data_IF_710316361100
#
_entry.id   IF_710316361100
#
_cell.length_a   1.000
_cell.length_b   1.000
_cell.length_c   1.000
_cell.angle_alpha   90.00
_cell.angle_beta   90.00
_cell.angle_gamma   90.00
#
_symmetry.space_group_name_H-M   'P 1'
#
loop_
_entity.id
_entity.type
_entity.pdbx_description
1 polymer ?
#
# COMPACT_ATOMS: atom_id res chain seq x y z
N UNK A 1 -10.55 -24.92 1.17
CA UNK A 1 -9.58 -24.14 0.37
C UNK A 1 -9.55 -22.58 0.84
N UNK A 2 -8.64 -22.23 1.90
CA UNK A 2 -8.42 -21.01 2.26
C UNK A 2 -7.99 -20.08 0.73
N UNK A 3 -8.88 -19.69 0.19
CA UNK A 3 -8.23 -18.40 -0.71
C UNK A 3 -7.74 -17.57 0.04
N UNK A 4 -6.38 -17.40 0.05
CA UNK A 4 -5.52 -15.99 0.52
C UNK A 4 -5.61 -15.17 -0.69
N UNK A 5 -7.03 -14.36 -0.43
CA UNK A 5 -6.49 -12.98 -1.30
C UNK A 5 -5.89 -12.18 -1.33
N UNK A 6 -4.25 -12.83 -2.50
CA UNK A 6 -3.99 -11.30 -2.11
C UNK A 6 -4.42 -10.41 -3.22
N UNK A 7 -4.15 -9.22 -2.61
CA UNK A 7 -4.66 -8.19 -3.81
C UNK A 7 -3.36 -7.40 -4.11
N UNK A 8 -2.78 -6.85 -5.32
CA UNK A 8 -1.90 -5.87 -5.28
C UNK A 8 -3.17 -4.47 -5.53
N UNK A 9 -2.72 -3.86 -4.77
CA UNK A 9 -3.50 -2.53 -4.39
C UNK A 9 -2.48 -1.00 -4.97
N UNK A 10 -2.70 -0.39 -6.21
CA UNK A 10 -2.13 1.25 -6.05
C UNK A 10 -3.12 1.64 -5.64
N UNK A 11 -2.38 3.29 -4.67
CA UNK A 11 -2.91 3.87 -3.63
C UNK A 11 -1.90 5.05 -4.44
N UNK A 12 -2.87 6.09 -4.79
CA UNK A 12 -2.57 7.35 -5.85
C UNK A 12 -2.96 8.12 -5.27
N UNK A 13 -1.84 9.62 -4.69
CA UNK A 13 -2.58 10.98 -4.57
C UNK A 13 -2.20 11.86 -5.50
N UNK A 14 -2.11 13.20 -6.01
CA UNK A 14 -1.43 14.05 -6.80
C UNK A 14 -0.02 14.05 -7.48
N UNK A 15 0.62 13.45 -6.63
CA UNK A 15 2.46 13.62 -6.83
C UNK A 15 2.79 12.53 -6.83
N UNK A 16 2.43 11.34 -6.24
CA UNK A 16 2.85 9.77 -5.74
C UNK A 16 1.78 8.81 -5.66
N UNK A 17 2.45 7.52 -6.34
CA UNK A 17 1.70 6.49 -6.44
C UNK A 17 2.51 5.55 -5.50
N UNK A 18 1.82 4.54 -4.51
CA UNK A 18 2.43 3.55 -4.06
C UNK A 18 2.10 2.15 -4.72
N UNK A 19 2.80 0.93 -4.44
CA UNK A 19 1.97 -0.35 -5.13
C UNK A 19 2.37 -1.28 -3.87
N UNK A 20 1.07 -2.10 -3.61
CA UNK A 20 0.93 -2.36 -2.19
C UNK A 20 0.47 -3.41 -2.50
N UNK A 21 1.22 -4.82 -2.11
CA UNK A 21 1.03 -6.13 -1.81
C UNK A 21 0.22 -6.23 -0.73
N UNK A 22 -0.75 -6.50 -0.58
CA UNK A 22 -1.77 -7.23 0.82
C UNK A 22 -2.41 -8.70 0.27
N UNK A 23 -2.54 -9.43 1.44
CA UNK A 23 -2.98 -10.70 2.29
C UNK A 23 -3.06 -10.33 3.60
N UNK A 24 -3.76 -11.88 4.05
CA UNK A 24 -4.56 -11.44 5.32
C UNK A 24 -3.50 -11.54 6.57
N UNK A 25 -2.12 -11.41 6.11
CA UNK A 25 -1.44 -11.56 7.66
C UNK A 25 -0.16 -10.42 7.22
N UNK A 26 0.12 -9.41 5.71
CA UNK A 26 1.44 -8.96 5.47
C UNK A 26 0.39 -7.87 5.13
N UNK A 27 1.21 -6.66 4.61
CA UNK A 27 1.03 -5.61 4.00
C UNK A 27 2.29 -5.01 3.88
N UNK A 28 2.39 -5.18 2.57
CA UNK A 28 4.36 -5.09 1.58
C UNK A 28 4.03 -3.93 0.87
N UNK A 29 4.93 -3.23 0.45
CA UNK A 29 5.06 -1.47 -0.45
C UNK A 29 6.30 -2.40 -1.14
N UNK A 30 5.68 -2.83 -2.44
CA UNK A 30 6.34 -3.42 -3.39
C UNK A 30 7.15 -2.63 -4.01
N UNK A 31 6.58 -1.07 -4.56
CA UNK A 31 7.02 -0.04 -5.20
C UNK A 31 6.54 1.56 -4.64
N UNK A 32 7.51 2.40 -4.15
CA UNK A 32 6.57 3.79 -4.26
C UNK A 32 7.55 4.81 -4.22
N UNK A 33 6.60 5.69 -5.38
CA UNK A 33 7.97 7.00 -5.93
C UNK A 33 7.95 7.84 -4.93
N UNK A 34 7.52 7.63 -3.46
CA UNK A 34 7.98 8.79 -2.21
C UNK A 34 8.66 8.17 -2.11
N UNK A 35 9.55 6.87 -1.64
CA UNK A 35 10.68 6.67 -1.39
C UNK A 35 11.09 7.50 -0.72
N UNK A 36 12.34 8.05 -1.87
CA UNK A 36 12.93 9.64 -1.80
C UNK A 36 12.85 10.18 -0.58
N UNK A 37 12.08 11.05 -0.58
CA UNK A 37 11.27 12.01 0.36
C UNK A 37 11.45 11.21 1.57
N UNK A 38 10.51 10.27 1.55
CA UNK A 38 10.79 9.26 3.11
C UNK A 38 11.92 9.15 3.51
N UNK A 39 13.16 8.61 3.02
CA UNK A 39 14.65 8.57 3.11
C UNK A 39 15.20 10.19 3.50
N UNK A 40 14.60 11.05 2.90
CA UNK A 40 15.41 12.29 3.41
C UNK A 40 14.36 13.21 4.69
N UNK A 41 13.28 12.39 4.73
CA UNK A 41 12.65 12.90 6.34
C UNK A 41 12.87 11.75 7.21
N UNK A 42 13.89 11.01 7.35
CA UNK A 42 14.77 10.13 8.09
C UNK A 42 13.76 8.79 8.40
N UNK A 43 12.26 8.42 7.19
CA UNK A 43 12.45 7.17 7.59
C UNK A 43 13.30 6.09 6.96
N UNK A 44 13.34 5.67 8.45
CA UNK A 44 15.14 4.02 8.23
C UNK A 44 13.73 2.81 8.33
N UNK A 45 14.55 1.79 7.59
CA UNK A 45 13.86 0.70 7.71
C UNK A 45 13.98 -0.05 6.14
N UNK A 46 13.93 -0.96 6.56
CA UNK A 46 13.87 -2.05 4.93
C UNK A 46 12.26 -1.65 4.41
N UNK A 47 11.35 -1.29 5.06
CA UNK A 47 9.90 -1.40 4.50
C UNK A 47 9.34 0.17 5.32
N UNK A 48 8.25 0.06 4.37
CA UNK A 48 7.18 1.48 5.14
C UNK A 48 6.95 1.19 6.24
N UNK A 49 6.51 1.97 7.37
CA UNK A 49 6.46 2.37 8.40
C UNK A 49 4.61 1.67 8.63
N UNK A 50 3.81 1.46 9.32
CA UNK A 50 2.84 1.38 9.79
C UNK A 50 1.88 2.84 9.51
N UNK A 51 2.71 3.61 9.94
CA UNK A 51 1.93 4.93 9.62
C UNK A 51 2.02 5.39 8.61
N UNK A 52 2.65 4.94 7.40
CA UNK A 52 2.97 5.38 5.94
C UNK A 52 0.89 5.87 5.59
N UNK A 53 0.81 7.01 5.32
CA UNK A 53 -0.59 7.28 3.92
C UNK A 53 -0.84 5.83 3.61
N UNK A 54 0.00 6.10 2.36
CA UNK A 54 0.08 4.75 1.70
C UNK A 54 -0.42 3.40 2.06
N UNK A 55 0.37 2.82 3.35
CA UNK A 55 -0.16 1.55 3.97
C UNK A 55 -1.25 1.87 4.54
N UNK A 56 -1.66 2.99 5.27
CA UNK A 56 -2.50 2.87 5.80
C UNK A 56 -3.90 3.13 5.23
N UNK A 57 -4.11 4.14 4.15
CA UNK A 57 -5.37 3.65 3.04
C UNK A 57 -5.38 2.24 2.19
N UNK A 58 -4.24 1.49 2.42
CA UNK A 58 -4.30 0.50 1.68
C UNK A 58 -5.06 -0.75 2.44
N UNK A 59 -4.88 -0.98 3.85
CA UNK A 59 -5.60 -1.31 5.03
C UNK A 59 -7.05 -0.69 5.33
N UNK A 60 -6.89 0.54 4.97
CA UNK A 60 -8.50 0.64 5.20
C UNK A 60 -9.70 0.72 3.98
N UNK A 61 -8.69 0.33 2.85
CA UNK A 61 -9.48 0.20 1.92
C UNK A 61 -9.65 -1.18 1.47
N UNK A 62 -9.03 -2.37 2.32
CA UNK A 62 -9.23 -4.34 2.74
C UNK A 62 -10.67 -4.14 4.08
N UNK A 63 -10.40 -3.15 4.85
CA UNK A 63 -11.32 -3.54 5.87
C UNK A 63 -12.87 -2.60 4.91
N UNK A 64 -12.77 -1.85 4.12
CA UNK A 64 -14.00 -1.25 3.81
C UNK A 64 -14.26 -0.32 4.03
N UNK A 65 -13.15 0.41 4.58
CA UNK A 65 -13.25 1.86 5.11
C UNK A 65 -13.06 2.80 3.90
N UNK A 66 -13.40 4.47 4.21
CA UNK A 66 -13.49 5.37 3.59
C UNK A 66 -11.87 5.76 3.28
N UNK A 67 -11.19 5.36 2.56
CA UNK A 67 -9.69 6.00 1.79
C UNK A 67 -9.43 7.78 1.31
N UNK A 68 -8.46 8.20 1.80
CA UNK A 68 -7.76 9.70 1.91
C UNK A 68 -7.86 9.72 0.23
N UNK A 69 -6.72 9.10 -0.15
CA UNK A 69 -6.41 8.86 -1.54
C UNK A 69 -7.32 7.14 -2.33
N UNK A 70 -6.99 7.71 -3.88
CA UNK A 70 -7.48 6.60 -4.90
C UNK A 70 -6.84 5.36 -4.45
N UNK A 71 -7.28 4.53 -4.19
CA UNK A 71 -7.29 3.23 -4.71
C UNK A 71 -7.23 2.38 -5.58
N UNK A 72 -6.67 1.67 -6.22
CA UNK A 72 -6.96 0.69 -7.20
C UNK A 72 -6.71 -0.24 -7.18
N UNK A 73 -7.42 -1.30 -7.83
CA UNK A 73 -7.04 -2.97 -7.63
C UNK A 73 -6.43 -3.12 -9.00
N UNK A 74 -4.54 -3.51 -9.00
CA UNK A 74 -4.02 -3.76 -9.76
C UNK A 74 -4.38 -5.78 -10.28
N UNK A 75 -4.79 -6.10 -9.78
CA UNK A 75 -5.59 -7.21 -9.48
C UNK A 75 -4.49 -8.69 -10.84
N UNK A 76 -3.61 -9.04 -10.29
CA UNK A 76 -3.10 -9.86 -11.11
C UNK A 76 -4.21 -11.57 -10.89
N UNK A 77 -5.19 -11.43 -11.83
CA UNK A 77 -5.92 -12.50 -11.58
C UNK A 77 -5.08 -13.86 -12.89
N UNK A 78 -4.60 -14.72 -11.83
CA UNK A 78 -4.15 -16.06 -12.48
C UNK A 78 -4.27 -16.06 -13.78
#
# INVERSE_FOLDING_TARGET
MVTVESTILQVKNRRHTAVIYVNESKIEVVDCTNSTNCRIQGVKGAGCPSYCPFVVDAKRYVQGLKTKYRVEVLNPNP
#
